data_IF_808135899879
#
_entry.id   IF_808135899879
#
_cell.length_a   1.000
_cell.length_b   1.000
_cell.length_c   1.000
_cell.angle_alpha   90.00
_cell.angle_beta   90.00
_cell.angle_gamma   90.00
#
_symmetry.space_group_name_H-M   'P 1'
#
loop_
_entity.id
_entity.type
_entity.pdbx_description
1 polymer ?
#
# COMPACT_ATOMS: atom_id res chain seq x y z
N UNK A 1 18.53 29.70 -25.53
CA UNK A 1 18.17 28.90 -24.39
C UNK A 1 16.87 28.43 -23.66
N UNK A 2 16.07 28.57 -25.06
CA UNK A 2 15.10 28.41 -24.74
C UNK A 2 13.84 27.55 -24.79
N UNK A 3 14.52 26.22 -24.86
CA UNK A 3 13.87 24.91 -24.47
C UNK A 3 13.29 24.34 -23.35
N UNK A 4 14.06 24.60 -22.38
CA UNK A 4 14.42 25.00 -20.78
C UNK A 4 12.56 25.53 -20.40
N UNK A 5 11.91 26.47 -20.99
CA UNK A 5 11.30 27.53 -20.92
C UNK A 5 9.81 26.99 -21.44
N UNK A 6 10.09 26.25 -22.77
CA UNK A 6 8.91 25.89 -23.48
C UNK A 6 8.71 24.29 -22.41
N UNK A 7 9.07 23.56 -22.04
CA UNK A 7 8.85 22.39 -21.34
C UNK A 7 8.37 22.62 -19.71
N UNK A 8 8.73 23.98 -19.38
CA UNK A 8 8.25 24.71 -17.71
C UNK A 8 6.71 25.04 -18.38
N UNK A 9 6.45 25.58 -19.19
CA UNK A 9 5.14 26.32 -19.68
C UNK A 9 4.57 24.84 -19.87
N UNK A 10 4.69 24.14 -20.87
CA UNK A 10 3.67 22.50 -20.95
C UNK A 10 3.88 21.76 -19.83
N UNK A 11 4.50 22.12 -18.74
CA UNK A 11 4.54 21.31 -17.51
C UNK A 11 3.69 22.23 -16.23
N UNK A 12 3.43 23.49 -16.70
CA UNK A 12 2.60 23.82 -15.68
C UNK A 12 1.39 24.03 -16.25
N UNK A 13 0.32 24.15 -17.98
CA UNK A 13 -0.27 23.48 -18.14
C UNK A 13 -1.14 21.91 -18.08
N UNK A 14 -0.06 20.99 -17.48
CA UNK A 14 -0.43 20.08 -17.32
C UNK A 14 -0.51 19.69 -15.23
N UNK A 15 -0.17 20.89 -14.50
CA UNK A 15 0.03 21.14 -13.19
C UNK A 15 -1.87 21.70 -12.63
N UNK A 16 -2.50 22.59 -13.81
CA UNK A 16 -3.51 23.16 -13.39
C UNK A 16 -5.14 22.82 -13.33
N UNK A 17 -4.93 21.42 -13.63
CA UNK A 17 -6.02 20.82 -13.82
C UNK A 17 -6.37 20.02 -12.71
N UNK A 18 -6.25 20.55 -11.30
CA UNK A 18 -7.24 20.23 -9.93
C UNK A 18 -7.94 21.23 -9.60
N UNK A 19 -9.28 21.47 -10.39
CA UNK A 19 -10.22 21.96 -9.81
C UNK A 19 -10.58 21.77 -8.36
N UNK A 20 -10.91 22.30 -7.20
CA UNK A 20 -12.07 21.95 -6.24
C UNK A 20 -13.05 21.51 -6.34
N UNK A 21 -13.84 21.78 -7.45
CA UNK A 21 -14.86 21.48 -7.59
C UNK A 21 -16.01 19.65 -8.22
N UNK A 22 -15.00 18.88 -8.01
CA UNK A 22 -14.72 17.23 -8.54
C UNK A 22 -16.00 16.74 -6.85
N UNK A 23 -16.22 17.83 -6.09
CA UNK A 23 -16.87 16.93 -5.06
C UNK A 23 -18.77 17.16 -5.11
N UNK A 24 -19.17 18.34 -6.14
CA UNK A 24 -20.47 18.28 -6.62
C UNK A 24 -20.75 18.19 -7.83
N UNK A 25 -21.05 17.69 -8.52
CA UNK A 25 -21.62 17.47 -9.48
C UNK A 25 -22.55 15.83 -9.95
N UNK A 26 -23.99 15.97 -9.41
CA UNK A 26 -24.46 15.22 -10.00
C UNK A 26 -25.12 16.15 -10.71
N UNK A 27 -25.04 15.90 -12.26
CA UNK A 27 -25.31 16.42 -13.15
C UNK A 27 -26.72 16.21 -13.13
N UNK A 28 -28.11 17.51 -13.17
CA UNK A 28 -29.86 17.21 -13.33
C UNK A 28 -30.14 16.14 -14.46
N UNK A 29 -30.64 15.16 -14.35
CA UNK A 29 -31.42 14.76 -15.19
C UNK A 29 -32.86 15.63 -14.95
N UNK A 30 -33.44 16.73 -15.30
CA UNK A 30 -34.45 16.90 -15.19
C UNK A 30 -35.44 16.00 -15.80
N UNK A 31 -36.86 16.37 -15.47
CA UNK A 31 -38.13 14.98 -15.74
C UNK A 31 -37.79 13.88 -15.23
N UNK A 32 -38.04 13.58 -13.87
CA UNK A 32 -38.78 12.88 -12.94
C UNK A 32 -39.22 13.38 -11.77
N UNK A 33 -40.29 14.03 -11.26
CA UNK A 33 -41.00 13.95 -9.98
C UNK A 33 -40.87 12.40 -9.73
N UNK A 34 -40.46 11.86 -8.80
CA UNK A 34 -41.42 11.18 -8.43
C UNK A 34 -42.32 11.48 -7.75
N UNK A 35 -43.26 10.97 -7.65
CA UNK A 35 -45.04 11.65 -7.12
C UNK A 35 -44.77 10.41 -5.36
N UNK A 36 -43.83 11.53 -4.64
CA UNK A 36 -44.38 11.56 -3.31
C UNK A 36 -45.34 11.62 -2.66
N UNK A 37 -46.45 10.62 -3.20
CA UNK A 37 -47.53 10.97 -2.29
C UNK A 37 -47.20 9.42 -1.14
N UNK A 38 -46.51 10.26 -0.15
CA UNK A 38 -46.93 10.07 1.07
C UNK A 38 -48.23 9.70 1.72
N UNK A 39 -48.80 8.86 1.45
CA UNK A 39 -50.31 8.61 1.40
C UNK A 39 -50.62 7.42 1.06
N UNK A 40 -50.31 6.17 2.01
CA UNK A 40 -51.31 5.47 2.65
C UNK A 40 -49.97 4.69 3.80
N UNK A 41 -51.10 4.75 4.63
CA UNK A 41 -50.69 3.67 6.10
C UNK A 41 -50.58 2.24 5.81
N UNK A 42 -49.55 1.62 5.62
CA UNK A 42 -49.40 -0.01 5.60
C UNK A 42 -48.17 -0.29 5.78
N UNK A 43 -47.78 0.07 7.39
CA UNK A 43 -46.57 -0.57 8.26
C UNK A 43 -46.31 -2.08 8.21
N UNK A 44 -46.53 -2.69 6.80
CA UNK A 44 -46.05 -4.03 6.65
C UNK A 44 -44.11 -4.27 6.43
N UNK A 45 -43.62 -4.23 7.65
CA UNK A 45 -42.43 -4.64 7.80
C UNK A 45 -41.81 -5.84 6.70
N UNK A 46 -42.67 -6.18 6.01
CA UNK A 46 -41.99 -6.99 4.81
C UNK A 46 -41.00 -7.03 4.47
N UNK A 47 -39.81 -7.76 4.67
CA UNK A 47 -38.55 -7.55 4.47
C UNK A 47 -38.21 -7.69 2.71
N UNK A 48 -39.40 -8.42 2.05
CA UNK A 48 -39.21 -8.73 1.00
C UNK A 48 -39.83 -7.24 0.44
N UNK A 49 -40.92 -6.94 0.70
CA UNK A 49 -41.02 -5.29 0.24
C UNK A 49 -40.16 -4.29 0.51
N UNK A 50 -39.65 -4.35 1.55
CA UNK A 50 -38.39 -3.35 1.62
C UNK A 50 -37.13 -3.49 0.93
N UNK A 51 -36.77 -4.76 0.87
CA UNK A 51 -35.66 -4.92 -0.79
C UNK A 51 -36.17 -4.55 -1.71
N UNK A 52 -37.11 -4.86 -2.39
CA UNK A 52 -37.67 -4.17 -3.35
C UNK A 52 -37.40 -2.87 -3.60
N UNK A 53 -38.05 -2.21 -2.19
CA UNK A 53 -38.00 -0.75 -2.31
C UNK A 53 -36.33 -0.02 -2.62
N UNK A 54 -35.50 -0.90 -1.49
CA UNK A 54 -34.09 -0.55 -1.34
C UNK A 54 -33.38 -0.84 -3.08
N UNK A 55 -33.94 -1.72 -3.70
CA UNK A 55 -33.22 -1.92 -4.94
C UNK A 55 -34.12 -1.14 -6.14
N UNK A 56 -35.47 -0.49 -6.15
CA UNK A 56 -35.99 0.32 -7.15
C UNK A 56 -35.36 1.48 -6.87
N UNK A 57 -34.48 1.96 -6.19
CA UNK A 57 -33.91 3.27 -5.65
C UNK A 57 -32.61 3.14 -6.22
N UNK A 58 -31.85 2.41 -6.56
CA UNK A 58 -30.86 2.00 -7.00
C UNK A 58 -30.68 1.89 -8.98
N UNK A 59 -30.22 3.01 -9.23
CA UNK A 59 -30.52 3.44 -10.77
C UNK A 59 -29.78 1.98 -11.86
N UNK A 60 -30.16 1.72 -12.69
CA UNK A 60 -29.57 0.88 -13.54
C UNK A 60 -28.21 1.74 -14.12
N UNK A 61 -27.19 0.33 -14.67
CA UNK A 61 -25.96 1.03 -14.85
C UNK A 61 -26.13 1.07 -16.49
N UNK A 62 -25.25 2.60 -16.71
CA UNK A 62 -25.19 2.56 -18.33
C UNK A 62 -24.04 2.68 -19.04
N UNK A 63 -24.34 1.85 -20.09
CA UNK A 63 -22.63 1.28 -20.48
C UNK A 63 -21.64 2.59 -20.02
N UNK A 64 -21.85 3.82 -20.30
CA UNK A 64 -20.88 4.51 -19.66
C UNK A 64 -20.52 4.85 -18.33
N UNK A 65 -21.81 4.57 -17.86
CA UNK A 65 -21.65 3.97 -16.05
C UNK A 65 -20.36 2.89 -15.84
N UNK A 66 -20.68 1.61 -16.31
CA UNK A 66 -20.23 0.08 -16.15
C UNK A 66 -18.56 0.87 -16.67
N UNK A 67 -18.30 1.25 -17.68
CA UNK A 67 -16.67 1.94 -18.22
C UNK A 67 -16.06 2.47 -16.93
N UNK A 68 -16.51 3.61 -16.42
CA UNK A 68 -16.69 4.34 -15.30
C UNK A 68 -16.19 3.68 -14.43
N UNK A 69 -17.19 2.58 -13.67
CA UNK A 69 -16.85 1.58 -12.27
C UNK A 69 -15.80 0.75 -12.71
N UNK A 70 -15.10 0.23 -13.60
CA UNK A 70 -14.61 -0.77 -14.32
C UNK A 70 -12.97 0.19 -14.19
N UNK A 71 -12.61 0.61 -14.97
CA UNK A 71 -11.61 1.81 -14.89
C UNK A 71 -11.43 2.56 -13.13
N UNK A 72 -12.20 2.83 -12.49
CA UNK A 72 -12.19 3.06 -11.03
C UNK A 72 -11.34 1.79 -10.59
N UNK A 73 -12.36 0.57 -10.80
CA UNK A 73 -11.71 -0.80 -10.30
C UNK A 73 -10.08 -1.43 -10.48
N UNK A 74 -10.16 -0.99 -11.63
CA UNK A 74 -8.26 -1.46 -12.48
C UNK A 74 -7.72 0.22 -11.57
N UNK A 75 -7.97 1.30 -12.13
CA UNK A 75 -7.06 2.42 -10.87
C UNK A 75 -6.72 1.70 -9.53
N UNK A 76 -7.88 1.52 -8.93
CA UNK A 76 -7.32 1.12 -7.40
C UNK A 76 -6.64 -0.38 -7.30
N UNK A 77 -7.13 -1.05 -7.82
CA UNK A 77 -5.92 -2.13 -7.88
C UNK A 77 -4.53 -2.20 -7.80
N UNK A 78 -4.61 -1.26 -9.05
CA UNK A 78 -2.65 -0.95 -9.58
C UNK A 78 -2.32 0.30 -8.24
N UNK A 79 -3.41 0.83 -7.46
CA UNK A 79 -2.76 1.61 -6.77
C UNK A 79 -2.57 1.20 -5.62
N UNK A 80 -2.72 -0.15 -5.02
CA UNK A 80 -3.02 -1.32 -4.10
C UNK A 80 -2.00 -1.89 -4.47
N UNK A 81 -1.23 -2.43 -5.94
CA UNK A 81 0.03 -3.29 -6.25
C UNK A 81 0.66 -2.63 -6.20
N UNK A 82 1.16 -1.10 -6.69
CA UNK A 82 2.06 0.09 -6.42
C UNK A 82 2.37 0.43 -4.68
N UNK A 83 1.65 -0.04 -4.31
CA UNK A 83 1.43 0.53 -2.30
C UNK A 83 2.42 -0.39 -1.99
N UNK A 84 2.26 -1.69 -2.01
CA UNK A 84 2.45 -3.01 -2.11
C UNK A 84 3.53 -3.24 -1.90
N UNK A 85 4.01 -3.25 -3.53
CA UNK A 85 5.46 -3.42 -3.88
C UNK A 85 6.72 -2.59 -3.78
N UNK A 86 6.10 -1.28 -3.13
CA UNK A 86 7.25 -0.46 -2.42
C UNK A 86 7.54 -0.06 -1.19
N UNK A 87 6.73 -1.47 -0.38
CA UNK A 87 7.17 -1.83 1.25
C UNK A 87 8.62 -2.45 0.85
N UNK A 88 9.04 -2.10 1.96
CA UNK A 88 9.99 -2.50 2.23
C UNK A 88 10.06 -4.40 3.02
N UNK A 89 9.09 -4.39 3.79
CA UNK A 89 8.37 -5.17 4.70
C UNK A 89 7.95 -6.41 3.33
N UNK A 90 6.91 -5.99 2.63
CA UNK A 90 6.96 -7.26 1.46
C UNK A 90 8.35 -7.62 1.02
N UNK A 91 9.12 -6.41 0.66
CA UNK A 91 10.33 -7.51 -0.03
C UNK A 91 11.01 -8.12 1.45
N UNK A 92 10.71 -8.06 1.83
CA UNK A 92 11.32 -9.13 3.07
C UNK A 92 10.74 -10.56 3.20
N UNK A 93 9.04 -10.42 2.97
CA UNK A 93 8.53 -11.19 3.25
C UNK A 93 8.93 -11.95 2.03
N UNK A 94 8.70 -11.63 1.02
CA UNK A 94 8.84 -11.98 -0.66
C UNK A 94 10.27 -13.32 -0.44
N UNK A 95 11.51 -12.51 0.08
CA UNK A 95 13.02 -12.78 0.38
C UNK A 95 12.41 -14.10 1.03
N UNK A 96 11.57 -14.38 2.41
CA UNK A 96 11.49 -15.53 3.07
C UNK A 96 10.70 -16.57 2.28
N UNK A 97 9.44 -16.15 1.50
CA UNK A 97 8.96 -17.17 0.41
C UNK A 97 10.16 -17.70 -0.50
N UNK A 98 10.85 -16.96 -0.98
CA UNK A 98 12.07 -17.41 -1.77
C UNK A 98 12.43 -18.22 -1.53
N UNK A 99 13.10 -18.16 0.16
CA UNK A 99 13.87 -19.85 1.01
C UNK A 99 13.23 -20.65 1.13
N UNK A 100 11.84 -20.67 1.27
CA UNK A 100 10.71 -21.92 1.75
C UNK A 100 10.25 -22.41 0.36
N UNK A 101 10.76 -22.03 -0.75
CA UNK A 101 10.18 -22.12 -2.05
C UNK A 101 11.95 -23.37 -2.39
N UNK A 102 12.78 -23.05 -1.96
CA UNK A 102 14.27 -23.50 -2.57
C UNK A 102 14.08 -24.64 -1.19
N UNK A 103 13.70 -24.88 -0.11
CA UNK A 103 13.44 -25.75 0.82
C UNK A 103 12.46 -26.57 0.54
N UNK A 104 11.57 -26.61 -0.49
CA UNK A 104 10.57 -27.37 -1.27
C UNK A 104 9.56 -27.01 -0.14
N UNK A 105 9.37 -26.24 0.56
CA UNK A 105 8.21 -25.89 2.10
C UNK A 105 6.73 -24.99 1.31
N UNK A 106 7.01 -24.56 0.32
CA UNK A 106 5.79 -24.16 -0.97
C UNK A 106 6.24 -24.36 -2.10
N UNK A 107 4.81 -24.78 -3.05
CA UNK A 107 4.64 -24.78 -4.11
C UNK A 107 4.22 -23.44 -4.84
N UNK A 108 4.83 -23.70 -6.24
CA UNK A 108 5.42 -22.11 -7.07
C UNK A 108 3.99 -22.06 -7.64
N UNK A 109 2.61 -22.84 -7.45
CA UNK A 109 1.10 -22.49 -7.74
C UNK A 109 0.59 -21.96 -6.73
N UNK A 110 1.15 -22.16 -5.51
CA UNK A 110 0.73 -21.29 -4.51
C UNK A 110 1.04 -19.70 -4.44
N UNK A 111 2.25 -19.50 -5.20
CA UNK A 111 2.82 -17.92 -4.99
C UNK A 111 2.93 -17.46 -6.01
N UNK A 112 3.19 -17.95 -7.21
CA UNK A 112 2.59 -16.98 -8.42
C UNK A 112 1.39 -17.97 -9.43
N UNK A 113 0.67 -16.96 -10.32
CA UNK A 113 -0.47 -17.40 -10.83
C UNK A 113 0.31 -17.93 -12.42
N UNK A 114 -0.21 -19.40 -12.46
CA UNK A 114 0.40 -20.12 -13.78
C UNK A 114 -0.12 -19.57 -14.57
N UNK A 115 0.81 -19.25 -15.58
CA UNK A 115 0.03 -18.96 -16.91
C UNK A 115 -0.77 -20.27 -17.69
N UNK A 116 -1.25 -20.38 -18.94
CA UNK A 116 -1.77 -21.94 -19.56
C UNK A 116 -0.64 -22.35 -20.46
N UNK A 117 0.82 -22.41 -20.53
CA UNK A 117 1.49 -22.39 -20.60
C UNK A 117 2.64 -23.32 -20.32
N UNK A 118 2.24 -22.98 -18.82
CA UNK A 118 3.19 -22.83 -18.00
C UNK A 118 2.54 -24.95 -17.15
N UNK A 119 1.73 -25.63 -17.64
CA UNK A 119 1.49 -26.71 -17.13
C UNK A 119 1.60 -28.25 -17.65
N UNK A 120 2.87 -27.84 -18.12
CA UNK A 120 4.19 -28.58 -18.56
C UNK A 120 5.28 -28.56 -17.99
N UNK A 121 5.40 -30.15 -17.11
CA UNK A 121 7.02 -30.21 -16.30
C UNK A 121 7.87 -29.54 -16.65
N UNK A 122 8.02 -29.64 -17.65
CA UNK A 122 9.54 -28.50 -18.07
C UNK A 122 8.95 -26.49 -17.89
N UNK A 123 7.89 -26.50 -18.37
CA UNK A 123 7.42 -25.22 -18.12
C UNK A 123 7.10 -24.39 -16.51
N UNK A 124 7.08 -25.31 -15.82
CA UNK A 124 7.05 -25.35 -14.51
C UNK A 124 8.39 -24.82 -13.71
N UNK A 125 9.82 -26.22 -14.23
CA UNK A 125 10.64 -26.14 -13.69
C UNK A 125 11.31 -24.66 -14.41
N UNK A 126 11.14 -24.33 -15.50
CA UNK A 126 11.55 -22.72 -16.30
C UNK A 126 10.67 -21.58 -15.21
N UNK A 127 9.58 -21.85 -15.61
CA UNK A 127 9.10 -20.39 -14.40
C UNK A 127 9.72 -20.09 -13.13
N UNK A 128 9.84 -21.58 -12.19
CA UNK A 128 10.51 -21.51 -11.06
C UNK A 128 12.02 -21.10 -11.04
N UNK A 129 12.70 -21.39 -11.84
CA UNK A 129 13.60 -20.62 -11.83
C UNK A 129 13.62 -19.06 -11.93
N UNK A 130 13.14 -19.07 -12.89
CA UNK A 130 13.15 -17.22 -13.40
C UNK A 130 12.60 -16.26 -12.25
N UNK A 131 11.80 -17.04 -10.94
CA UNK A 131 11.03 -16.52 -9.76
C UNK A 131 12.21 -16.43 -9.14
N UNK A 132 13.23 -17.52 -8.77
CA UNK A 132 14.01 -17.70 -7.93
C UNK A 132 15.04 -16.75 -8.21
N UNK A 133 15.72 -16.90 -9.49
CA UNK A 133 16.20 -15.49 -10.00
C UNK A 133 15.80 -14.32 -9.78
N UNK A 134 14.59 -13.71 -9.93
CA UNK A 134 13.83 -12.21 -9.24
C UNK A 134 13.66 -12.42 -7.78
N UNK A 135 13.28 -13.49 -7.08
CA UNK A 135 14.01 -13.75 -5.71
C UNK A 135 15.11 -12.81 -5.01
N UNK A 136 16.31 -13.54 -5.41
CA UNK A 136 17.60 -13.25 -5.54
C UNK A 136 17.79 -11.92 -5.93
N UNK A 137 17.43 -11.53 -6.96
CA UNK A 137 17.79 -9.82 -6.88
C UNK A 137 16.77 -9.01 -6.17
N UNK A 138 15.80 -9.14 -5.81
CA UNK A 138 15.43 -8.83 -4.94
C UNK A 138 16.06 -8.61 -3.34
N UNK A 139 16.44 -9.87 -3.32
CA UNK A 139 17.50 -10.34 -1.91
C UNK A 139 18.63 -9.01 -1.97
N UNK A 140 19.25 -9.41 -3.04
CA UNK A 140 20.42 -8.31 -3.68
C UNK A 140 19.89 -6.80 -3.04
N UNK A 141 19.21 -6.35 -3.67
CA UNK A 141 18.65 -5.40 -4.08
C UNK A 141 18.15 -4.43 -2.30
N UNK A 142 17.61 -5.71 -1.57
CA UNK A 142 17.42 -5.27 -0.54
C UNK A 142 18.39 -5.31 0.80
N UNK A 143 19.78 -5.56 0.42
CA UNK A 143 20.75 -5.57 1.15
C UNK A 143 21.45 -4.15 0.62
N UNK A 144 21.43 -4.14 -0.62
CA UNK A 144 22.02 -2.57 -0.95
C UNK A 144 21.26 -1.53 -0.26
N UNK A 145 20.02 -1.72 -0.34
CA UNK A 145 19.08 -0.48 0.40
C UNK A 145 19.09 -0.56 2.07
N UNK A 146 19.60 -1.54 2.35
CA UNK A 146 20.23 -1.75 4.21
C UNK A 146 21.32 -1.10 4.34
N UNK A 147 22.66 -1.20 3.75
CA UNK A 147 24.18 -0.17 3.28
C UNK A 147 23.71 0.91 3.34
N UNK A 148 22.69 1.60 2.57
CA UNK A 148 22.84 3.20 1.72
C UNK A 148 21.81 3.73 3.13
N UNK A 149 20.90 2.55 3.94
CA UNK A 149 20.22 3.58 5.11
C UNK A 149 21.47 3.62 6.47
N UNK A 150 21.93 2.34 6.59
CA UNK A 150 23.22 2.57 7.33
C UNK A 150 24.18 3.77 7.10
N UNK A 151 24.63 4.35 5.98
CA UNK A 151 25.28 5.22 5.35
C UNK A 151 24.01 6.18 5.56
N UNK A 152 23.00 6.54 5.35
CA UNK A 152 22.38 8.01 5.51
C UNK A 152 21.97 8.56 7.24
N UNK A 153 22.18 7.29 8.03
CA UNK A 153 22.30 7.37 9.58
C UNK A 153 23.49 8.63 9.80
N UNK A 154 24.75 8.38 8.80
CA UNK A 154 25.99 8.93 9.27
C UNK A 154 26.19 10.55 8.55
N UNK A 155 24.97 11.16 7.89
CA UNK A 155 25.29 12.35 7.12
C UNK A 155 24.01 13.29 8.19
N UNK A 156 24.20 14.43 8.09
CA UNK A 156 23.56 14.98 8.70
C UNK A 156 21.64 15.71 7.38
N UNK A 157 21.11 15.41 7.90
CA UNK A 157 19.63 16.30 7.08
C UNK A 157 19.87 16.96 6.58
N UNK A 158 19.52 17.21 5.12
CA UNK A 158 19.89 18.63 3.71
C UNK A 158 20.96 18.17 3.49
N UNK A 159 22.57 17.64 3.94
CA UNK A 159 23.28 17.90 2.73
C UNK A 159 23.19 17.40 1.61
N UNK A 160 24.55 17.83 0.92
CA UNK A 160 24.21 17.50 -1.09
C UNK A 160 24.41 15.68 -0.66
N UNK A 161 25.47 14.87 0.23
CA UNK A 161 25.77 13.75 -0.05
C UNK A 161 24.05 12.89 0.67
N UNK A 162 23.83 13.82 1.47
CA UNK A 162 22.17 13.10 1.90
C UNK A 162 20.93 12.84 0.79
N UNK A 163 21.06 14.02 0.35
CA UNK A 163 20.25 13.98 -1.06
C UNK A 163 20.70 13.14 -2.13
N UNK A 164 21.43 12.91 -2.34
CA UNK A 164 22.46 12.05 -3.23
C UNK A 164 21.93 10.75 -2.94
N UNK A 165 21.71 10.01 -1.72
CA UNK A 165 21.74 8.64 -1.43
C UNK A 165 20.29 8.98 -1.16
N UNK A 166 19.74 9.47 -0.82
CA UNK A 166 17.75 9.48 -0.68
C UNK A 166 17.53 9.16 -2.37
N UNK A 167 18.15 9.73 -3.49
CA UNK A 167 17.79 9.58 -4.59
C UNK A 167 18.06 7.86 -4.70
N UNK A 168 19.55 7.68 -4.42
CA UNK A 168 19.96 6.40 -4.87
C UNK A 168 19.33 5.47 -4.40
N UNK A 169 18.50 5.66 -3.28
CA UNK A 169 17.70 4.74 -1.82
C UNK A 169 16.11 4.45 -2.82
N UNK A 170 15.47 5.42 -3.08
CA UNK A 170 14.70 5.82 -4.44
C UNK A 170 14.49 5.08 -5.67
N UNK A 171 15.78 4.76 -6.28
CA UNK A 171 16.26 4.23 -7.24
C UNK A 171 15.70 2.62 -7.00
N UNK A 172 16.87 2.37 -6.16
CA UNK A 172 16.73 0.59 -5.77
C UNK A 172 15.53 0.35 -5.35
N UNK A 173 14.72 1.20 -4.49
CA UNK A 173 13.51 0.87 -4.43
C UNK A 173 12.51 0.95 -4.97
N UNK A 174 12.33 1.60 -6.07
CA UNK A 174 11.34 1.23 -7.28
C UNK A 174 12.07 0.06 -8.42
N UNK A 175 13.38 0.07 -8.46
CA UNK A 175 13.73 -1.33 -9.26
C UNK A 175 13.07 -2.72 -8.52
N UNK A 176 13.10 -2.78 -7.28
CA UNK A 176 12.66 -3.62 -6.43
C UNK A 176 10.97 -3.50 -6.63
N UNK A 177 10.52 -2.73 -6.69
CA UNK A 177 9.15 -2.91 -6.70
C UNK A 177 8.01 -3.06 -8.02
N UNK A 178 9.20 -3.02 -9.23
CA UNK A 178 9.25 -3.35 -10.36
C UNK A 178 9.27 -4.74 -10.35
N UNK A 179 10.04 -5.64 -10.22
CA UNK A 179 10.08 -6.84 -9.91
C UNK A 179 9.62 -7.64 -9.24
N UNK A 180 8.81 -6.75 -8.19
CA UNK A 180 7.73 -7.28 -7.39
C UNK A 180 6.33 -7.38 -7.91
N UNK A 181 6.31 -6.18 -8.78
CA UNK A 181 4.91 -6.22 -9.45
C UNK A 181 5.35 -7.42 -10.57
N UNK A 182 6.44 -7.30 -11.38
CA UNK A 182 6.40 -8.36 -12.59
C UNK A 182 6.13 -10.08 -12.39
N UNK A 183 6.37 -10.37 -10.73
CA UNK A 183 6.51 -11.60 -10.29
C UNK A 183 4.49 -12.27 -10.38
N UNK A 184 3.88 -11.46 -11.09
CA UNK A 184 2.16 -12.37 -11.08
C UNK A 184 2.13 -12.79 -9.39
N UNK A 185 1.64 -12.57 -8.64
CA UNK A 185 1.47 -13.06 -7.34
C UNK A 185 0.20 -13.30 -7.56
N UNK A 186 -0.33 -14.75 -6.57
CA UNK A 186 -1.80 -15.16 -6.45
C UNK A 186 -2.14 -13.92 -5.38
N UNK A 187 -3.46 -13.67 -5.65
CA UNK A 187 -4.47 -13.55 -4.98
C UNK A 187 -4.62 -13.22 -3.47
N UNK A 188 -4.40 -14.58 -2.99
CA UNK A 188 -3.76 -15.16 -2.02
C UNK A 188 -2.76 -14.30 -1.16
N UNK A 189 -1.91 -14.98 -1.42
CA UNK A 189 -0.24 -13.86 -1.16
C UNK A 189 -0.47 -12.25 -0.50
N UNK A 190 -1.24 -12.21 -2.13
CA UNK A 190 -1.35 -10.21 -1.38
C UNK A 190 -2.29 -10.03 -0.35
N UNK A 191 -3.39 -10.87 -0.19
CA UNK A 191 -3.95 -10.91 1.19
C UNK A 191 -3.23 -10.80 2.49
N UNK A 192 -2.29 -12.22 2.13
CA UNK A 192 -1.33 -12.32 3.30
C UNK A 192 -0.60 -11.09 3.46
N UNK A 193 0.48 -10.39 2.51
CA UNK A 193 1.10 -9.33 2.48
C UNK A 193 0.66 -8.15 3.20
N UNK A 194 -0.66 -7.86 2.56
CA UNK A 194 -1.82 -6.87 3.39
C UNK A 194 -1.77 -7.06 5.20
N UNK A 195 -1.92 -8.09 5.46
CA UNK A 195 -2.39 -8.57 7.01
C UNK A 195 -0.93 -8.52 7.73
N UNK A 196 0.28 -8.87 6.61
CA UNK A 196 1.85 -8.66 7.57
C UNK A 196 1.73 -6.80 7.90
N UNK A 197 1.10 -5.89 6.55
CA UNK A 197 1.33 -4.83 6.95
C UNK A 197 0.91 -4.12 7.91
N UNK A 198 -0.44 -4.44 7.79
CA UNK A 198 -1.61 -4.39 9.24
C UNK A 198 -1.43 -4.55 10.30
N UNK A 199 -0.66 -5.97 11.09
CA UNK A 199 -0.38 -6.03 12.23
C UNK A 199 1.44 -5.71 12.45
N UNK A 200 2.10 -5.38 11.33
CA UNK A 200 2.98 -4.45 12.04
C UNK A 200 2.66 -2.83 11.95
N UNK A 201 1.82 -2.45 11.02
CA UNK A 201 1.43 -0.73 11.70
C UNK A 201 0.72 -0.88 12.84
N UNK A 202 0.19 -2.10 13.25
CA UNK A 202 -1.16 -2.28 14.97
C UNK A 202 0.03 -1.97 15.83
N UNK A 203 1.27 -2.54 15.44
CA UNK A 203 2.60 -2.56 16.10
C UNK A 203 2.45 -1.15 16.37
N UNK A 204 3.36 -0.67 15.32
CA UNK A 204 3.94 0.85 15.65
C UNK A 204 3.04 1.91 16.17
N UNK A 205 1.99 2.02 16.05
CA UNK A 205 0.35 2.53 16.20
C UNK A 205 0.42 2.58 17.65
N UNK A 206 0.62 1.30 18.45
CA UNK A 206 0.37 0.93 20.09
C UNK A 206 1.72 1.60 20.53
N UNK A 207 3.23 1.40 19.73
CA UNK A 207 3.83 2.22 20.34
C UNK A 207 4.03 3.54 20.65
N UNK A 208 3.89 4.16 19.25
CA UNK A 208 3.55 5.37 19.12
C UNK A 208 2.66 5.88 20.09
N UNK A 209 1.87 5.48 20.43
CA UNK A 209 0.00 5.63 21.99
C UNK A 209 1.08 5.64 22.75
N UNK A 210 1.99 4.94 23.05
CA UNK A 210 2.55 4.52 24.53
C UNK A 210 3.82 5.54 24.72
N UNK A 211 4.64 5.85 24.03
CA UNK A 211 5.73 7.13 23.47
C UNK A 211 4.98 7.96 23.86
N UNK A 212 3.63 8.54 23.60
CA UNK A 212 3.05 10.05 23.63
C UNK A 212 2.63 10.20 24.69
N UNK A 213 1.88 9.30 25.39
CA UNK A 213 1.37 9.00 26.50
C UNK A 213 2.86 9.24 27.97
N UNK A 214 3.98 8.43 27.54
CA UNK A 214 4.94 8.42 28.38
C UNK A 214 5.60 10.08 28.29
N UNK A 215 5.15 10.72 27.40
CA UNK A 215 6.48 11.88 26.80
C UNK A 215 4.99 13.34 27.51
N UNK A 216 3.81 12.95 27.41
CA UNK A 216 2.83 13.87 28.34
C UNK A 216 2.99 13.50 30.04
N UNK A 217 2.94 12.42 29.99
CA UNK A 217 3.43 11.81 31.89
C UNK A 217 5.44 12.76 32.34
N UNK A 218 5.93 12.53 31.55
CA UNK A 218 7.10 13.49 31.59
C UNK A 218 7.39 15.25 31.36
N UNK A 219 6.26 15.60 30.85
CA UNK A 219 6.20 17.13 31.09
C UNK A 219 4.87 17.39 32.21
N UNK A 220 4.45 16.60 32.71
CA UNK A 220 3.89 16.59 34.18
C UNK A 220 4.56 16.85 35.27
N UNK A 221 4.43 17.30 36.36
CA UNK A 221 5.23 17.14 37.97
C UNK A 221 4.86 15.82 38.31
N UNK A 222 5.80 14.53 38.61
CA UNK A 222 5.57 13.43 38.48
C UNK A 222 6.92 13.18 39.66
N UNK A 223 6.32 12.32 40.63
CA UNK A 223 7.12 11.96 41.48
C UNK A 223 8.53 11.07 41.37
N UNK A 224 9.40 11.45 42.11
CA UNK A 224 10.87 11.13 42.33
C UNK A 224 11.39 9.65 41.51
N UNK A 225 10.66 8.37 42.05
CA UNK A 225 10.57 6.94 41.60
C UNK A 225 9.93 6.74 40.28
N UNK A 226 9.12 7.90 40.06
CA UNK A 226 8.14 7.62 38.29
C UNK A 226 9.34 8.06 37.50
N UNK A 227 9.89 8.90 37.91
CA UNK A 227 10.72 9.72 36.67
C UNK A 227 11.61 8.50 36.52
N UNK A 228 12.65 8.23 36.87
CA UNK A 228 13.48 6.67 36.16
C UNK A 228 12.54 6.01 35.23
N UNK A 229 11.69 5.55 35.80
CA UNK A 229 10.94 4.78 34.18
C UNK A 229 10.56 5.40 33.45
N UNK A 230 9.62 6.79 33.57
CA UNK A 230 9.68 7.33 32.56
C UNK A 230 10.37 7.55 31.57
N UNK A 231 11.78 7.88 32.41
CA UNK A 231 12.47 8.45 31.31
C UNK A 231 13.62 7.26 30.56
N UNK A 232 13.42 5.66 30.99
CA UNK A 232 13.96 5.01 30.25
C UNK A 232 13.10 4.28 29.45
N UNK A 233 11.98 4.08 30.05
CA UNK A 233 10.87 3.46 28.99
C UNK A 233 10.64 4.24 27.38
N UNK A 234 10.70 5.29 27.27
CA UNK A 234 11.05 5.78 25.68
C UNK A 234 12.14 5.45 25.16
N UNK A 235 13.23 5.83 25.89
CA UNK A 235 14.29 5.54 24.69
C UNK A 235 13.95 3.52 24.42
N UNK A 236 13.85 2.51 25.22
CA UNK A 236 13.03 1.23 25.49
C UNK A 236 12.24 0.93 23.81
N UNK A 237 11.19 2.18 23.82
CA UNK A 237 10.03 1.68 23.00
C UNK A 237 10.81 2.23 21.53
N UNK A 238 11.51 3.21 21.97
CA UNK A 238 12.62 3.89 20.17
C UNK A 238 13.48 3.06 19.69
N UNK A 239 13.97 2.39 20.43
CA UNK A 239 14.83 0.89 20.54
C UNK A 239 14.14 -0.07 19.27
N UNK A 240 12.45 -0.61 19.91
CA UNK A 240 11.73 -1.41 19.61
C UNK A 240 11.26 -0.83 18.34
N UNK A 241 10.98 0.55 17.98
CA UNK A 241 10.75 0.78 16.71
C UNK A 241 11.81 0.60 15.99
N UNK A 242 12.91 1.02 16.69
CA UNK A 242 14.07 0.96 15.23
C UNK A 242 14.62 -0.22 14.86
N UNK A 243 13.71 -1.73 15.79
CA UNK A 243 14.24 -3.10 15.89
C UNK A 243 13.46 -3.06 14.46
N UNK A 244 11.68 -2.63 14.41
CA UNK A 244 10.65 -2.72 13.61
C UNK A 244 11.51 -2.40 12.61
N UNK A 245 12.01 -1.11 12.09
CA UNK A 245 12.81 -0.50 11.17
C UNK A 245 13.38 -1.28 10.55
N UNK A 246 14.28 -1.93 11.29
CA UNK A 246 15.58 -2.55 10.84
C UNK A 246 14.80 -4.19 10.18
N UNK A 247 14.21 -4.97 10.66
CA UNK A 247 13.20 -6.18 10.56
C UNK A 247 12.61 -6.12 9.37
N UNK A 248 12.30 -4.52 8.84
CA UNK A 248 11.55 -4.31 7.80
C UNK A 248 12.62 -3.90 6.55
#
# INVERSE_FOLDING_TARGET
MDDIHKRREEKQSDLELINPQDKACFEEGEDRDPDLTTESLGTNNDPVRMYFREIDAVPLLTRGGEAKIGKRIEKSQMGALKALSRSLLVAGEISKCGEKLRRSELDIGNLVELDDHSLTRKGLEKQCQEVLGNIEEITALRGEVARIRAQLGKYRKKTREYKRLLSRLARHRISMARIIRNLKLTSQIHQELVDVIKSTVDRVVKLERESKKLTKLQNSRLKLHEVKKVRLRPRAIDRKMRDIEEEA
#
